data_IF_680929414497
#
_entry.id   IF_680929414497
#
_cell.length_a   1.000
_cell.length_b   1.000
_cell.length_c   1.000
_cell.angle_alpha   90.00
_cell.angle_beta   90.00
_cell.angle_gamma   90.00
#
_symmetry.space_group_name_H-M   'P 1'
#
loop_
_entity.id
_entity.type
_entity.pdbx_description
1 polymer ?
#
# COMPACT_ATOMS: atom_id res chain seq x y z
N UNK A 1 -16.17 -40.28 6.68
CA UNK A 1 -15.17 -39.52 7.02
C UNK A 1 -14.50 -38.41 6.16
N UNK A 2 -14.23 -38.71 5.04
CA UNK A 2 -13.70 -37.08 4.59
C UNK A 2 -14.15 -35.91 4.95
N UNK A 3 -15.66 -35.55 4.87
CA UNK A 3 -16.75 -34.27 5.28
C UNK A 3 -16.22 -33.80 6.56
N UNK A 4 -15.34 -34.36 7.33
CA UNK A 4 -15.49 -33.94 8.80
C UNK A 4 -13.94 -33.42 9.11
N UNK A 5 -13.09 -34.04 8.01
CA UNK A 5 -11.79 -33.07 7.93
C UNK A 5 -12.15 -32.35 6.99
N UNK A 6 -13.07 -31.57 5.96
CA UNK A 6 -13.32 -30.81 5.15
C UNK A 6 -13.92 -29.76 5.92
N UNK A 7 -15.06 -30.01 7.18
CA UNK A 7 -15.40 -28.91 8.07
C UNK A 7 -14.56 -28.62 8.54
N UNK A 8 -14.01 -28.98 9.75
CA UNK A 8 -12.93 -28.57 10.45
C UNK A 8 -11.52 -27.20 9.95
N UNK A 9 -11.20 -27.69 8.88
CA UNK A 9 -10.46 -26.96 8.08
C UNK A 9 -10.95 -25.30 7.59
N UNK A 10 -12.34 -26.03 7.53
CA UNK A 10 -13.16 -24.69 6.89
C UNK A 10 -13.73 -23.90 8.22
N UNK A 11 -13.92 -24.34 9.41
CA UNK A 11 -13.61 -23.58 10.50
C UNK A 11 -12.95 -22.86 11.36
N UNK A 12 -11.58 -23.38 10.90
CA UNK A 12 -10.54 -22.94 11.54
C UNK A 12 -9.83 -22.04 10.24
N UNK A 13 -10.26 -21.51 8.91
CA UNK A 13 -10.19 -20.84 7.74
C UNK A 13 -10.88 -19.87 8.14
N UNK A 14 -12.49 -19.88 8.55
CA UNK A 14 -13.61 -18.80 8.96
C UNK A 14 -13.20 -18.36 10.33
N UNK A 15 -12.36 -19.17 11.12
CA UNK A 15 -12.09 -18.52 12.97
C UNK A 15 -10.48 -17.88 12.30
N UNK A 16 -10.08 -18.39 11.49
CA UNK A 16 -8.52 -17.43 10.89
C UNK A 16 -9.09 -15.93 11.00
N UNK A 17 -10.26 -15.66 9.53
CA UNK A 17 -10.12 -14.75 8.92
C UNK A 17 -11.45 -13.69 10.02
N UNK A 18 -12.17 -14.43 10.87
CA UNK A 18 -12.83 -13.96 11.58
C UNK A 18 -11.58 -13.02 12.92
N UNK A 19 -10.72 -13.78 13.04
CA UNK A 19 -9.53 -13.18 14.23
C UNK A 19 -9.14 -11.99 13.70
N UNK A 20 -9.37 -11.84 12.48
CA UNK A 20 -7.98 -10.81 11.40
C UNK A 20 -9.10 -9.70 11.50
N UNK A 21 -10.88 -9.99 11.42
CA UNK A 21 -11.50 -8.74 11.44
C UNK A 21 -11.99 -8.63 12.68
N UNK A 22 -11.19 -8.88 14.08
CA UNK A 22 -11.54 -8.93 15.34
C UNK A 22 -10.63 -7.30 15.70
N UNK A 23 -9.42 -7.84 14.91
CA UNK A 23 -8.49 -7.09 15.87
C UNK A 23 -8.62 -5.49 15.09
N UNK A 24 -9.34 -5.02 14.35
CA UNK A 24 -9.72 -4.24 13.64
C UNK A 24 -10.73 -2.58 14.53
N UNK A 25 -11.36 -3.29 15.38
CA UNK A 25 -12.41 -2.11 16.30
C UNK A 25 -11.68 -2.52 17.53
N UNK A 26 -11.45 -2.16 18.00
CA UNK A 26 -10.99 -1.32 19.60
C UNK A 26 -12.16 -0.30 20.15
N UNK A 27 -12.93 -0.92 21.16
CA UNK A 27 -14.47 -0.34 21.73
C UNK A 27 -14.62 -0.77 22.97
N UNK A 28 -14.46 0.21 23.83
CA UNK A 28 -14.05 0.29 24.94
C UNK A 28 -15.82 0.38 25.54
N UNK A 29 -15.88 -0.24 26.14
CA UNK A 29 -16.98 -0.79 27.22
C UNK A 29 -16.94 -0.36 28.42
N UNK A 30 -17.80 -0.03 29.33
CA UNK A 30 -18.28 0.73 30.29
C UNK A 30 -18.46 -0.32 30.95
N UNK A 31 -18.75 -0.20 32.84
CA UNK A 31 -19.57 -1.83 33.32
C UNK A 31 -21.25 -1.62 33.58
N UNK A 32 -21.61 -2.50 33.10
CA UNK A 32 -22.92 -2.44 33.64
C UNK A 32 -23.36 -4.00 34.39
N UNK A 33 -23.19 -3.20 35.65
CA UNK A 33 -24.28 -4.15 37.25
C UNK A 33 -24.24 -5.81 37.10
N UNK A 34 -24.21 -6.38 38.25
CA UNK A 34 -24.41 -7.66 38.78
C UNK A 34 -26.00 -7.67 38.25
N UNK A 35 -26.64 -8.58 38.48
CA UNK A 35 -27.40 -9.37 38.42
C UNK A 35 -27.44 -10.47 38.28
N UNK A 36 -27.50 -10.91 39.80
CA UNK A 36 -27.85 -12.22 40.25
C UNK A 36 -28.86 -13.28 39.23
N UNK A 37 -28.17 -14.50 39.16
CA UNK A 37 -28.61 -15.99 38.75
C UNK A 37 -28.88 -16.85 39.47
N UNK A 38 -29.14 -17.11 40.65
CA UNK A 38 -29.55 -18.65 41.49
C UNK A 38 -28.54 -20.05 40.97
N UNK A 39 -28.20 -20.42 41.79
CA UNK A 39 -27.68 -22.18 41.60
C UNK A 39 -28.69 -22.47 40.83
N UNK A 40 -27.96 -23.41 39.60
CA UNK A 40 -27.96 -24.76 39.26
C UNK A 40 -27.19 -25.27 39.48
N UNK A 41 -27.18 -26.11 40.09
CA UNK A 41 -26.00 -27.75 39.94
C UNK A 41 -26.04 -28.42 39.20
N UNK A 42 -25.82 -28.34 37.57
CA UNK A 42 -25.49 -28.96 36.72
C UNK A 42 -24.57 -29.73 36.80
N UNK A 43 -24.38 -30.85 37.67
CA UNK A 43 -23.33 -31.76 37.41
C UNK A 43 -23.06 -32.03 36.23
N UNK A 44 -21.73 -31.10 35.85
CA UNK A 44 -20.84 -31.44 34.75
C UNK A 44 -20.06 -32.44 34.98
N UNK A 45 -20.01 -33.89 34.23
CA UNK A 45 -19.07 -35.04 34.98
C UNK A 45 -17.92 -34.11 34.74
N UNK A 46 -16.97 -34.68 36.00
CA UNK A 46 -15.30 -34.15 35.71
C UNK A 46 -14.77 -34.08 34.17
N UNK A 47 -14.23 -33.07 33.82
CA UNK A 47 -13.83 -33.13 32.64
C UNK A 47 -12.13 -33.21 32.76
N UNK A 48 -12.01 -34.54 33.21
CA UNK A 48 -10.69 -35.23 33.10
C UNK A 48 -9.41 -34.66 32.26
N UNK A 49 -9.16 -33.52 32.98
CA UNK A 49 -7.48 -32.51 32.00
C UNK A 49 -6.94 -33.74 31.23
N UNK A 50 -6.29 -34.98 32.01
CA UNK A 50 -5.60 -36.12 31.91
C UNK A 50 -5.98 -36.55 30.68
N UNK A 51 -7.68 -36.72 30.03
CA UNK A 51 -7.65 -37.70 28.84
C UNK A 51 -7.41 -36.13 28.11
N UNK A 52 -7.79 -35.15 28.25
CA UNK A 52 -7.71 -33.95 26.80
C UNK A 52 -6.70 -33.90 26.81
N UNK A 53 -5.89 -33.44 27.77
CA UNK A 53 -3.98 -33.45 27.54
C UNK A 53 -3.37 -35.01 26.69
N UNK A 54 -3.80 -36.71 27.25
CA UNK A 54 -3.68 -37.47 26.28
C UNK A 54 -3.82 -37.39 25.38
N UNK A 55 -5.15 -36.48 24.57
CA UNK A 55 -5.75 -36.27 23.36
C UNK A 55 -4.80 -35.30 22.54
N UNK A 56 -3.86 -34.67 23.15
CA UNK A 56 -2.68 -33.60 22.75
C UNK A 56 -1.49 -34.16 22.68
N UNK A 57 -1.27 -35.55 22.56
CA UNK A 57 -0.15 -36.03 22.96
C UNK A 57 0.22 -36.34 21.24
N UNK A 58 1.16 -36.18 20.79
CA UNK A 58 1.02 -36.50 19.37
C UNK A 58 1.60 -37.95 18.91
N UNK A 59 1.37 -38.51 18.14
CA UNK A 59 2.31 -40.08 17.65
C UNK A 59 1.44 -41.07 18.75
N UNK A 60 0.47 -41.19 19.14
CA UNK A 60 -0.47 -41.96 20.05
C UNK A 60 -0.83 -43.05 18.91
N UNK A 61 -1.81 -43.07 17.66
CA UNK A 61 -2.56 -43.91 16.95
C UNK A 61 -1.29 -44.57 15.34
N UNK A 62 -1.05 -45.56 15.48
CA UNK A 62 -0.14 -46.36 14.44
C UNK A 62 -0.95 -46.04 13.42
N UNK A 63 -2.01 -45.73 13.12
CA UNK A 63 -3.09 -45.78 11.83
C UNK A 63 -2.89 -44.01 11.39
N UNK A 64 -2.78 -43.19 12.16
CA UNK A 64 -2.64 -41.91 11.67
C UNK A 64 -0.91 -41.13 12.16
N UNK A 65 -0.03 -42.17 12.13
CA UNK A 65 1.46 -41.68 12.28
C UNK A 65 1.89 -41.23 11.33
N UNK A 66 1.61 -41.40 9.71
CA UNK A 66 1.99 -41.30 8.78
C UNK A 66 1.69 -39.81 8.18
N UNK A 67 0.15 -39.00 8.63
CA UNK A 67 -0.32 -38.56 8.49
C UNK A 67 0.07 -37.09 9.80
N UNK A 68 0.26 -37.46 10.78
CA UNK A 68 0.75 -36.88 11.85
C UNK A 68 2.18 -36.26 11.83
N UNK A 69 2.72 -37.33 11.32
CA UNK A 69 4.32 -36.78 10.68
C UNK A 69 4.57 -36.15 10.09
N UNK A 70 3.85 -36.44 8.83
CA UNK A 70 4.07 -35.15 7.61
C UNK A 70 3.13 -34.09 7.88
N UNK A 71 2.07 -33.97 8.90
CA UNK A 71 2.05 -32.62 9.16
C UNK A 71 2.84 -31.81 10.38
N UNK A 72 3.65 -32.02 11.50
CA UNK A 72 4.62 -31.93 11.91
C UNK A 72 5.76 -31.40 11.42
N UNK A 73 6.18 -32.23 10.55
CA UNK A 73 7.15 -32.23 9.30
C UNK A 73 7.07 -30.81 9.12
N UNK A 74 5.92 -31.10 8.50
CA UNK A 74 5.36 -29.60 7.47
C UNK A 74 5.16 -28.24 8.30
N UNK A 75 4.92 -28.28 10.00
CA UNK A 75 4.65 -27.49 10.67
C UNK A 75 6.07 -26.54 10.47
N UNK A 76 6.97 -27.78 10.76
CA UNK A 76 8.45 -27.52 11.59
C UNK A 76 9.17 -26.77 10.65
N UNK A 77 8.77 -27.34 9.56
CA UNK A 77 9.36 -26.42 7.89
C UNK A 77 9.14 -25.20 7.61
N UNK A 78 7.77 -25.05 8.45
CA UNK A 78 7.14 -23.79 7.64
C UNK A 78 7.38 -22.64 8.96
N UNK A 79 7.83 -23.03 10.51
CA UNK A 79 8.37 -22.41 11.05
C UNK A 79 9.69 -21.93 10.91
N UNK A 80 10.38 -22.71 10.54
CA UNK A 80 11.58 -22.83 10.27
C UNK A 80 12.29 -21.78 8.22
N UNK A 81 11.59 -21.72 7.72
CA UNK A 81 11.09 -20.92 6.23
C UNK A 81 10.69 -19.32 7.38
N UNK A 82 9.39 -19.30 7.95
CA UNK A 82 8.74 -17.73 8.47
C UNK A 82 10.43 -17.18 9.33
N UNK A 83 11.01 -18.03 10.37
CA UNK A 83 12.13 -17.54 10.95
C UNK A 83 13.19 -17.10 10.35
N UNK A 84 13.84 -18.00 9.35
CA UNK A 84 14.95 -18.00 8.12
C UNK A 84 14.90 -16.51 7.05
N UNK A 85 13.27 -16.76 6.98
CA UNK A 85 12.67 -15.41 5.61
C UNK A 85 12.77 -13.87 6.25
N UNK A 86 12.19 -14.13 7.67
CA UNK A 86 12.13 -12.75 8.62
C UNK A 86 13.45 -12.05 8.59
N UNK A 87 14.47 -13.26 8.85
CA UNK A 87 15.70 -12.76 9.43
C UNK A 87 16.69 -12.15 8.46
N UNK A 88 16.44 -12.91 6.98
CA UNK A 88 16.85 -12.72 5.82
C UNK A 88 16.28 -11.28 5.06
N UNK A 89 15.25 -10.91 5.59
CA UNK A 89 14.11 -9.37 5.42
C UNK A 89 15.09 -8.20 6.11
N UNK A 90 15.25 -8.65 7.36
CA UNK A 90 15.75 -7.95 8.48
C UNK A 90 17.14 -7.12 7.80
N UNK A 91 18.11 -8.66 7.37
CA UNK A 91 19.43 -8.14 7.20
C UNK A 91 19.46 -7.43 5.76
N UNK A 92 18.59 -7.90 5.13
CA UNK A 92 18.98 -7.14 4.13
C UNK A 92 18.19 -5.09 4.45
N UNK A 93 17.02 -5.04 4.90
CA UNK A 93 16.86 -4.00 5.29
C UNK A 93 18.12 -3.18 6.63
N UNK A 94 18.91 -3.90 7.19
CA UNK A 94 20.28 -3.30 8.38
C UNK A 94 20.69 -3.31 7.31
N UNK A 95 21.31 -3.71 6.47
CA UNK A 95 22.86 -3.59 5.27
C UNK A 95 22.15 -2.12 4.68
N UNK A 96 20.72 -1.90 4.04
CA UNK A 96 20.59 -0.48 3.32
C UNK A 96 20.86 0.20 4.47
N UNK A 97 20.31 0.57 5.72
CA UNK A 97 20.65 1.26 6.84
C UNK A 97 21.55 1.99 7.28
N UNK A 98 22.82 0.92 6.97
CA UNK A 98 24.00 1.14 7.33
C UNK A 98 25.02 1.93 6.03
N UNK A 99 24.25 1.46 4.72
CA UNK A 99 24.41 2.26 3.68
C UNK A 99 23.91 3.97 3.36
N UNK A 100 22.91 4.00 4.12
CA UNK A 100 22.17 4.92 4.04
C UNK A 100 22.35 6.36 5.31
N UNK A 101 21.96 5.56 6.69
CA UNK A 101 22.60 6.52 7.53
C UNK A 101 23.57 7.68 7.47
N UNK A 102 25.03 7.25 6.96
CA UNK A 102 25.69 8.09 6.83
C UNK A 102 25.77 9.37 6.37
N UNK A 103 25.07 9.10 5.38
CA UNK A 103 24.74 9.99 4.40
C UNK A 103 23.39 10.75 4.44
N UNK A 104 22.37 10.04 4.98
CA UNK A 104 21.48 10.76 5.85
C UNK A 104 21.75 12.04 7.00
N UNK A 105 22.49 11.44 7.81
CA UNK A 105 22.87 12.23 8.98
C UNK A 105 23.50 13.49 8.64
N UNK A 106 24.38 13.59 7.27
CA UNK A 106 24.84 14.52 6.99
C UNK A 106 23.98 15.72 6.73
N UNK A 107 23.31 15.20 6.15
CA UNK A 107 21.93 16.16 4.77
C UNK A 107 20.81 16.40 5.42
N UNK A 108 20.69 15.58 6.68
CA UNK A 108 19.42 15.87 7.16
C UNK A 108 19.45 16.28 8.72
N UNK A 109 18.91 17.42 9.63
CA UNK A 109 18.83 17.77 10.87
C UNK A 109 18.42 16.31 12.03
N UNK A 110 17.34 16.17 11.14
CA UNK A 110 16.57 15.06 12.35
C UNK A 110 16.23 14.02 11.68
N UNK A 111 17.10 12.61 11.70
CA UNK A 111 17.16 11.24 10.78
C UNK A 111 16.26 10.56 12.14
N UNK A 112 15.57 9.44 11.80
CA UNK A 112 15.20 8.51 13.22
C UNK A 112 16.11 7.84 13.81
N UNK A 113 17.12 8.20 13.89
CA UNK A 113 18.26 8.01 14.79
C UNK A 113 18.99 8.69 15.67
N UNK A 114 18.10 10.27 15.58
CA UNK A 114 18.98 11.27 16.27
C UNK A 114 17.79 11.61 17.73
N UNK A 115 16.67 11.13 17.64
CA UNK A 115 16.42 11.25 18.97
C UNK A 115 16.50 10.46 20.14
N UNK A 116 16.54 11.04 21.23
CA UNK A 116 17.69 10.06 22.13
C UNK A 116 16.19 8.35 22.69
N UNK A 117 15.63 8.56 21.83
CA UNK A 117 14.85 6.84 21.82
C UNK A 117 14.79 6.12 20.07
N UNK A 118 15.65 6.48 19.32
CA UNK A 118 16.36 6.55 18.26
C UNK A 118 15.01 5.60 17.29
N UNK A 119 14.48 5.95 17.13
CA UNK A 119 13.13 5.22 16.55
C UNK A 119 14.01 4.95 15.02
N UNK A 120 14.95 4.11 14.61
CA UNK A 120 15.65 3.70 13.78
C UNK A 120 14.45 3.45 12.49
N UNK A 121 15.34 1.92 12.37
CA UNK A 121 14.32 1.89 11.01
C UNK A 121 13.82 1.22 11.65
N UNK A 122 11.68 1.92 10.97
CA UNK A 122 10.85 0.86 11.41
C UNK A 122 10.55 -0.15 10.80
N UNK A 123 10.40 -1.51 11.43
CA UNK A 123 9.27 -2.73 10.82
C UNK A 123 8.01 -2.35 11.24
N UNK A 124 7.28 -1.95 9.75
CA UNK A 124 6.03 -2.06 9.64
C UNK A 124 5.05 -3.35 9.40
N UNK A 125 6.30 -4.55 9.13
CA UNK A 125 5.40 -5.57 8.55
C UNK A 125 7.17 -7.03 8.66
N UNK A 126 6.81 -7.27 8.40
CA UNK A 126 7.82 -8.61 8.03
C UNK A 126 8.53 -8.75 7.13
N UNK A 127 8.06 -7.46 5.87
CA UNK A 127 8.62 -7.35 4.32
C UNK A 127 8.29 -5.90 4.02
N UNK A 128 7.82 -4.82 5.11
CA UNK A 128 7.96 -3.44 4.56
C UNK A 128 8.79 -2.71 5.86
N UNK A 129 9.91 -1.72 5.76
CA UNK A 129 10.67 -1.45 6.31
C UNK A 129 11.00 0.23 6.15
N UNK A 130 10.55 1.17 7.00
CA UNK A 130 10.18 2.63 6.75
C UNK A 130 11.06 3.01 7.59
N UNK A 131 12.11 4.14 6.86
CA UNK A 131 12.78 5.31 7.84
C UNK A 131 12.67 6.56 7.55
N UNK A 132 12.87 7.09 8.32
CA UNK A 132 11.82 8.81 8.57
C UNK A 132 13.19 9.85 8.70
N UNK A 133 13.35 10.80 7.62
CA UNK A 133 13.75 11.99 7.63
C UNK A 133 13.38 13.26 8.11
N UNK A 134 13.89 14.73 8.24
CA UNK A 134 13.12 15.83 8.48
C UNK A 134 14.01 16.74 8.04
N UNK A 135 14.58 18.08 8.42
CA UNK A 135 15.11 18.82 8.61
C UNK A 135 16.04 18.77 7.41
N UNK A 136 15.87 19.13 6.32
CA UNK A 136 16.63 19.86 5.18
C UNK A 136 15.65 20.81 4.37
N UNK A 137 16.58 21.86 3.43
CA UNK A 137 15.64 22.60 3.17
C UNK A 137 14.76 21.72 1.47
N UNK A 138 13.98 22.38 1.63
CA UNK A 138 12.99 22.38 0.08
C UNK A 138 12.40 21.20 0.24
N UNK A 139 12.58 20.40 1.45
CA UNK A 139 11.44 19.17 1.93
C UNK A 139 10.78 19.64 3.21
N UNK A 140 9.41 18.83 3.28
CA UNK A 140 8.55 18.79 4.63
C UNK A 140 8.94 17.36 4.96
N UNK A 141 9.28 16.29 4.33
CA UNK A 141 9.10 15.03 4.86
C UNK A 141 10.24 13.99 3.97
N UNK A 142 10.90 13.30 4.45
CA UNK A 142 11.45 12.32 3.24
C UNK A 142 10.85 10.97 4.46
N UNK A 143 10.63 10.02 3.30
CA UNK A 143 10.41 8.66 3.70
C UNK A 143 11.11 7.51 2.69
N UNK A 144 11.94 6.67 3.31
CA UNK A 144 12.51 5.67 2.26
C UNK A 144 11.83 4.02 3.01
N UNK A 145 10.93 3.68 1.93
CA UNK A 145 10.67 2.47 2.19
C UNK A 145 11.07 1.30 1.19
N UNK A 146 11.26 0.43 2.12
CA UNK A 146 11.92 -1.03 1.78
C UNK A 146 10.64 -2.10 1.78
N UNK A 147 10.19 -1.92 0.06
CA UNK A 147 9.15 -3.29 -0.14
C UNK A 147 9.89 -4.32 -0.62
N UNK A 148 10.10 -4.89 0.81
CA UNK A 148 10.92 -6.58 0.58
C UNK A 148 10.03 -7.34 -0.07
N UNK A 149 10.45 -8.39 -0.39
CA UNK A 149 9.82 -9.57 -0.74
C UNK A 149 9.21 -10.82 0.19
N UNK A 150 8.12 -11.04 0.46
CA UNK A 150 7.56 -12.34 1.57
C UNK A 150 7.99 -13.01 1.61
N UNK A 151 9.60 -13.30 2.09
CA UNK A 151 10.18 -14.44 2.42
C UNK A 151 9.74 -15.34 3.49
N UNK A 152 9.19 -14.83 4.63
CA UNK A 152 8.62 -15.70 5.77
C UNK A 152 7.57 -16.79 5.54
N UNK A 153 6.38 -16.30 4.12
CA UNK A 153 5.66 -16.77 3.94
C UNK A 153 5.91 -18.30 2.50
N UNK A 154 5.64 -19.20 3.26
CA UNK A 154 5.78 -20.25 2.02
C UNK A 154 4.95 -19.89 0.92
N UNK A 155 3.31 -19.52 0.87
CA UNK A 155 2.56 -19.68 -0.32
C UNK A 155 3.28 -18.47 -1.22
N UNK A 156 3.73 -17.19 -0.64
CA UNK A 156 4.42 -16.07 -1.60
C UNK A 156 5.87 -16.80 -2.35
N UNK A 157 6.91 -17.55 -1.33
CA UNK A 157 7.70 -18.64 -2.17
C UNK A 157 6.92 -19.69 -3.61
N UNK A 158 6.19 -20.10 -3.14
CA UNK A 158 5.68 -21.10 -3.98
C UNK A 158 5.28 -20.15 -5.11
N UNK A 159 4.36 -19.24 -5.35
CA UNK A 159 3.99 -18.05 -6.12
C UNK A 159 5.41 -17.86 -7.31
N UNK A 160 6.70 -17.64 -6.30
CA UNK A 160 7.23 -16.46 -7.32
C UNK A 160 7.88 -17.48 -8.24
N UNK A 161 7.62 -18.80 -8.22
CA UNK A 161 8.32 -19.84 -8.87
C UNK A 161 7.58 -19.42 -10.46
N UNK A 162 6.66 -19.10 -10.10
CA UNK A 162 5.21 -18.83 -11.37
C UNK A 162 5.58 -17.39 -12.19
N UNK A 163 5.44 -15.82 -11.25
CA UNK A 163 6.13 -15.01 -11.36
C UNK A 163 6.86 -14.21 -10.95
N UNK A 164 8.27 -13.94 -11.09
CA UNK A 164 9.00 -13.25 -10.63
C UNK A 164 9.36 -11.80 -9.87
N UNK A 165 9.99 -12.05 -9.11
CA UNK A 165 8.99 -10.78 -8.22
C UNK A 165 10.55 -9.88 -7.89
N UNK A 166 10.78 -8.56 -7.80
CA UNK A 166 11.86 -8.25 -7.15
C UNK A 166 11.57 -7.58 -6.04
N UNK A 167 12.89 -6.86 -4.86
CA UNK A 167 12.85 -6.23 -3.75
C UNK A 167 12.51 -5.01 -4.14
N UNK A 168 11.71 -3.56 -4.22
CA UNK A 168 12.13 -2.30 -3.78
C UNK A 168 12.21 -1.55 -3.28
N UNK A 169 13.29 -0.22 -4.07
CA UNK A 169 13.22 1.05 -2.50
C UNK A 169 12.16 1.96 -3.13
N UNK A 170 11.02 2.15 -2.48
CA UNK A 170 10.61 3.91 -2.73
C UNK A 170 11.24 4.59 -1.89
N UNK A 171 11.72 6.03 -2.76
CA UNK A 171 12.19 7.21 -1.62
C UNK A 171 11.20 8.17 -2.41
N UNK A 172 10.03 8.26 -1.15
CA UNK A 172 9.06 9.58 -1.21
C UNK A 172 9.77 10.43 0.04
N UNK A 173 9.18 11.94 -0.64
CA UNK A 173 9.61 13.18 -0.54
C UNK A 173 8.37 14.40 -0.57
N UNK A 174 7.63 14.70 0.18
CA UNK A 174 7.09 15.60 0.62
C UNK A 174 7.99 17.16 0.34
N UNK A 175 7.53 17.47 -1.04
CA UNK A 175 8.10 18.58 -1.49
C UNK A 175 7.43 20.07 -0.85
N UNK A 176 7.93 20.96 -0.62
CA UNK A 176 7.02 22.36 0.10
C UNK A 176 6.53 23.45 -0.99
N UNK A 177 5.00 23.40 -1.02
CA UNK A 177 4.87 23.72 -1.62
C UNK A 177 4.65 25.12 -2.11
N UNK A 178 5.55 26.21 -1.38
CA UNK A 178 6.22 27.47 -1.74
C UNK A 178 6.99 27.72 -2.75
N UNK A 179 7.93 26.47 -2.38
CA UNK A 179 9.04 26.31 -3.00
C UNK A 179 9.06 25.84 -4.08
N UNK A 180 8.35 24.52 -4.77
CA UNK A 180 8.08 24.12 -5.94
C UNK A 180 7.33 24.87 -7.29
N UNK A 181 7.42 24.95 -7.98
CA UNK A 181 6.09 25.09 -8.96
C UNK A 181 5.64 24.65 -9.45
N UNK A 182 4.11 25.11 -10.06
CA UNK A 182 3.13 24.01 -10.28
C UNK A 182 3.23 23.05 -11.83
N UNK A 183 4.59 22.01 -11.74
CA UNK A 183 4.39 21.17 -12.42
C UNK A 183 4.66 19.72 -12.00
N UNK A 184 4.33 18.86 -13.34
CA UNK A 184 4.23 17.37 -13.34
C UNK A 184 5.36 16.45 -14.27
N UNK A 185 6.65 16.41 -13.61
CA UNK A 185 7.56 15.22 -14.39
C UNK A 185 8.14 14.24 -14.28
N UNK A 186 7.76 13.41 -15.23
CA UNK A 186 7.89 12.08 -14.61
C UNK A 186 8.83 11.33 -15.80
N UNK A 187 9.75 10.68 -15.12
CA UNK A 187 10.71 9.84 -16.03
C UNK A 187 9.93 7.98 -15.97
N UNK A 188 9.86 7.39 -16.66
CA UNK A 188 9.62 5.84 -16.08
C UNK A 188 9.82 4.77 -17.51
N UNK A 189 10.19 3.36 -17.06
CA UNK A 189 10.42 2.17 -17.90
C UNK A 189 8.97 2.31 -18.95
N UNK A 190 9.14 2.23 -20.25
CA UNK A 190 8.24 2.58 -21.29
C UNK A 190 7.17 1.28 -21.21
N UNK A 191 7.31 -0.17 -20.32
CA UNK A 191 6.93 -1.18 -19.95
C UNK A 191 6.02 -0.70 -18.71
N UNK A 192 6.27 0.01 -17.80
CA UNK A 192 6.01 0.52 -16.36
C UNK A 192 4.84 1.21 -16.37
N UNK A 193 4.95 2.53 -17.82
CA UNK A 193 4.07 3.09 -17.43
C UNK A 193 2.55 3.33 -17.50
N UNK A 194 2.33 1.88 -17.83
CA UNK A 194 0.55 1.77 -17.54
C UNK A 194 0.42 1.24 -16.26
N UNK A 195 1.31 0.59 -15.11
CA UNK A 195 1.23 0.91 -13.99
C UNK A 195 1.46 1.82 -13.47
N UNK A 196 2.59 2.90 -13.45
CA UNK A 196 2.35 4.52 -13.07
C UNK A 196 1.08 5.14 -13.31
N UNK A 197 0.78 5.03 -14.48
CA UNK A 197 -0.52 5.65 -14.71
C UNK A 197 -1.83 5.70 -13.66
N UNK A 198 -1.74 4.30 -13.34
CA UNK A 198 -2.84 3.94 -12.14
C UNK A 198 -2.43 4.27 -11.05
N UNK A 199 -0.99 4.65 -10.57
CA UNK A 199 -0.72 5.29 -9.32
C UNK A 199 -0.72 6.49 -9.37
N UNK A 200 -0.85 7.28 -10.40
CA UNK A 200 -0.85 8.68 -10.69
C UNK A 200 -1.34 9.14 -11.86
N UNK A 201 -2.97 8.95 -11.61
CA UNK A 201 -3.59 9.06 -12.84
C UNK A 201 -3.51 10.94 -13.72
N UNK A 202 -3.16 11.52 -13.03
CA UNK A 202 -2.58 12.79 -13.66
C UNK A 202 -1.36 13.30 -14.25
N UNK A 203 -0.46 11.93 -14.41
CA UNK A 203 0.09 11.60 -15.79
C UNK A 203 -0.69 11.52 -17.22
N UNK A 204 -1.75 11.43 -17.02
CA UNK A 204 -2.81 10.89 -18.27
C UNK A 204 -3.87 12.06 -18.33
N UNK A 205 -4.16 12.43 -17.08
CA UNK A 205 -4.96 13.30 -17.60
C UNK A 205 -4.51 14.99 -18.05
N UNK A 206 -3.16 15.19 -17.13
CA UNK A 206 -2.15 16.28 -17.33
C UNK A 206 -1.30 16.42 -18.30
N UNK A 207 -0.57 15.72 -17.86
CA UNK A 207 0.86 15.42 -18.77
C UNK A 207 1.06 14.96 -20.05
N UNK A 208 1.90 15.18 -20.74
CA UNK A 208 2.06 14.65 -22.59
C UNK A 208 3.11 13.96 -22.39
N UNK A 209 3.84 12.86 -22.60
CA UNK A 209 4.49 12.39 -23.23
C UNK A 209 5.34 12.99 -24.57
N UNK A 210 6.95 13.06 -24.03
CA UNK A 210 7.90 14.17 -25.24
C UNK A 210 9.06 13.18 -25.12
N UNK A 211 9.35 13.01 -26.31
CA UNK A 211 10.17 12.05 -26.69
C UNK A 211 11.87 13.13 -26.64
N UNK A 212 12.67 12.57 -25.77
CA UNK A 212 13.94 13.72 -25.19
C UNK A 212 15.18 12.64 -25.47
N UNK A 213 16.38 13.23 -26.17
CA UNK A 213 17.36 12.35 -26.51
C UNK A 213 18.34 12.27 -25.23
N UNK A 214 18.26 12.92 -24.27
CA UNK A 214 19.20 13.15 -23.32
C UNK A 214 18.98 11.87 -22.24
N UNK A 215 17.93 11.15 -22.02
CA UNK A 215 17.13 10.37 -21.24
C UNK A 215 17.45 8.67 -22.27
N UNK A 216 17.79 7.87 -21.56
CA UNK A 216 17.79 6.69 -22.72
C UNK A 216 16.57 5.90 -23.10
N UNK A 217 16.74 5.39 -24.44
CA UNK A 217 15.40 4.87 -24.86
C UNK A 217 14.65 3.91 -24.80
N UNK A 218 14.79 2.86 -22.84
CA UNK A 218 14.33 2.12 -22.32
C UNK A 218 13.20 2.82 -21.65
N UNK A 219 13.20 4.40 -21.58
CA UNK A 219 12.57 5.33 -20.37
C UNK A 219 11.68 6.23 -21.64
N UNK A 220 10.26 6.71 -20.66
CA UNK A 220 9.51 7.68 -21.17
C UNK A 220 10.23 9.27 -20.43
N UNK A 221 9.57 9.89 -20.71
CA UNK A 221 9.65 11.23 -19.93
C UNK A 221 8.28 11.54 -20.06
N UNK A 222 7.26 12.02 -18.98
CA UNK A 222 6.22 12.69 -19.28
C UNK A 222 6.24 13.99 -18.44
N UNK A 223 5.76 14.79 -19.03
CA UNK A 223 5.64 16.25 -18.92
C UNK A 223 4.59 17.13 -19.14
N UNK A 224 3.90 18.18 -18.32
CA UNK A 224 2.83 18.80 -18.59
C UNK A 224 3.76 20.61 -19.48
N UNK A 225 4.49 20.87 -19.10
CA UNK A 225 5.23 21.78 -19.53
C UNK A 225 6.45 21.37 -20.47
N UNK A 226 6.51 21.74 -21.76
CA UNK A 226 7.90 21.32 -22.52
C UNK A 226 9.34 21.53 -22.27
N UNK A 227 9.18 22.64 -21.31
CA UNK A 227 10.40 23.27 -21.06
C UNK A 227 11.14 22.61 -19.96
N UNK A 228 10.17 21.98 -19.12
CA UNK A 228 10.64 21.49 -17.74
C UNK A 228 11.98 20.46 -18.00
N UNK A 229 11.13 19.18 -19.16
CA UNK A 229 12.60 18.65 -19.27
C UNK A 229 14.21 18.86 -19.57
N UNK A 230 14.30 20.30 -20.20
CA UNK A 230 15.55 21.13 -20.85
C UNK A 230 15.76 21.56 -19.66
N UNK A 231 15.30 21.94 -18.35
CA UNK A 231 15.87 22.95 -17.21
C UNK A 231 16.23 21.67 -16.14
N UNK A 232 15.64 20.53 -15.96
CA UNK A 232 15.38 19.33 -15.28
C UNK A 232 16.82 18.57 -15.47
N UNK A 233 16.90 17.89 -16.88
CA UNK A 233 17.84 17.22 -17.30
C UNK A 233 19.26 17.81 -17.49
N UNK A 234 19.76 18.13 -16.32
CA UNK A 234 21.21 18.23 -16.28
C UNK A 234 22.26 18.10 -17.01
N UNK A 235 23.39 17.81 -16.86
CA UNK A 235 24.13 16.62 -17.30
C UNK A 235 24.98 15.90 -15.68
N UNK A 236 24.58 16.39 -14.91
CA UNK A 236 24.90 15.48 -13.88
C UNK A 236 23.66 14.55 -13.74
N UNK A 237 22.57 14.98 -13.66
CA UNK A 237 21.47 14.57 -13.67
C UNK A 237 21.17 12.91 -14.62
N UNK A 238 21.52 13.28 -16.17
CA UNK A 238 21.76 12.43 -16.84
C UNK A 238 22.87 11.41 -17.12
N UNK A 239 23.52 11.47 -16.14
CA UNK A 239 24.76 10.71 -16.02
C UNK A 239 24.27 9.24 -14.74
N UNK A 240 23.58 9.82 -13.61
CA UNK A 240 23.14 9.12 -12.89
C UNK A 240 21.99 8.63 -13.15
N UNK A 241 21.41 9.05 -14.17
CA UNK A 241 19.94 7.98 -14.47
C UNK A 241 20.33 7.01 -15.50
N UNK A 242 21.61 7.19 -16.02
CA UNK A 242 22.35 6.39 -17.08
C UNK A 242 23.10 5.35 -16.21
N UNK A 243 23.65 5.75 -15.16
CA UNK A 243 24.51 4.70 -14.06
C UNK A 243 22.83 3.63 -13.60
N UNK A 244 22.18 4.32 -13.38
CA UNK A 244 21.17 3.65 -11.98
C UNK A 244 19.84 3.15 -13.24
N UNK A 245 20.10 3.19 -14.58
CA UNK A 245 19.11 2.73 -15.75
C UNK A 245 18.54 1.55 -15.37
N UNK A 246 19.59 0.45 -15.05
CA UNK A 246 18.54 -1.19 -14.72
C UNK A 246 18.19 -1.12 -13.25
N UNK A 247 18.28 -0.50 -12.74
CA UNK A 247 17.50 -0.35 -11.08
C UNK A 247 16.59 0.46 -10.74
N UNK A 248 16.39 1.65 -11.57
CA UNK A 248 15.27 2.77 -11.56
C UNK A 248 14.31 2.15 -12.15
N UNK A 249 13.04 1.87 -11.40
CA UNK A 249 11.65 1.99 -12.04
C UNK A 249 11.12 2.98 -12.82
N UNK A 250 10.67 4.01 -12.36
CA UNK A 250 10.02 5.36 -12.32
C UNK A 250 10.49 6.09 -10.82
N UNK A 251 10.61 7.84 -12.01
CA UNK A 251 11.00 8.86 -10.95
C UNK A 251 10.17 9.98 -11.52
N UNK A 252 8.59 10.34 -10.18
CA UNK A 252 8.08 11.35 -10.92
C UNK A 252 7.95 12.68 -9.40
N UNK A 253 8.13 13.70 -9.98
CA UNK A 253 7.77 14.96 -9.62
C UNK A 253 6.13 15.78 -10.16
N UNK A 254 5.42 15.81 -8.99
CA UNK A 254 3.96 16.39 -8.95
C UNK A 254 3.81 16.85 -8.26
N UNK A 255 2.64 18.23 -8.46
CA UNK A 255 1.99 19.08 -7.48
C UNK A 255 0.92 18.64 -7.36
N UNK A 256 0.29 17.80 -7.95
CA UNK A 256 -1.03 17.26 -7.75
C UNK A 256 -1.39 16.03 -7.00
N UNK A 257 -0.42 15.88 -6.67
CA UNK A 257 -0.28 14.03 -5.84
C UNK A 257 -1.90 14.14 -5.44
N UNK A 258 -3.00 12.86 -5.49
CA UNK A 258 -3.75 12.21 -5.13
C UNK A 258 -3.46 10.95 -3.95
N UNK A 259 -2.00 10.14 -3.92
CA UNK A 259 -1.96 9.18 -3.67
C UNK A 259 -2.00 9.38 -1.71
N UNK A 260 -2.37 8.71 -0.80
CA UNK A 260 -1.75 8.44 0.19
C UNK A 260 -0.89 7.59 1.20
N UNK A 261 0.55 8.81 0.85
CA UNK A 261 1.56 8.06 1.37
C UNK A 261 1.52 8.32 3.05
N UNK A 262 1.93 6.90 3.59
CA UNK A 262 2.59 6.68 4.88
C UNK A 262 3.61 7.81 5.39
N UNK A 263 3.15 8.74 6.40
CA UNK A 263 4.21 9.25 7.03
C UNK A 263 3.92 10.79 5.94
N UNK A 264 2.85 10.95 5.23
CA UNK A 264 3.25 12.23 4.99
C UNK A 264 1.73 12.75 5.49
N UNK A 265 1.20 13.77 5.45
CA UNK A 265 -0.41 14.38 5.64
C UNK A 265 -1.14 14.29 4.38
N UNK A 266 -2.43 14.28 4.18
CA UNK A 266 -3.05 14.17 3.09
C UNK A 266 -3.07 15.52 2.12
N UNK A 267 -3.10 16.77 2.67
CA UNK A 267 -2.86 17.61 2.57
C UNK A 267 -1.48 18.01 1.38
N UNK A 268 -0.63 16.87 1.29
CA UNK A 268 0.77 17.05 0.50
C UNK A 268 0.38 16.49 -0.77
N UNK A 269 0.66 17.67 -1.44
CA UNK A 269 -0.10 17.39 -2.92
C UNK A 269 0.81 17.55 -3.65
N UNK A 270 2.82 17.92 -2.99
CA UNK A 270 4.01 18.09 -3.83
C UNK A 270 4.78 17.13 -3.15
N UNK A 271 4.90 16.17 -4.13
CA UNK A 271 5.97 14.92 -4.00
C UNK A 271 6.78 14.56 -5.14
N UNK A 272 7.82 14.18 -4.21
CA UNK A 272 8.70 13.81 -5.21
C UNK A 272 8.95 11.84 -4.87
N UNK A 273 8.60 11.11 -5.73
CA UNK A 273 8.65 9.97 -5.48
C UNK A 273 9.56 9.15 -6.72
N UNK A 274 11.00 7.99 -6.40
CA UNK A 274 11.52 7.68 -6.87
C UNK A 274 11.66 6.44 -6.92
N UNK A 275 11.81 5.22 -7.31
CA UNK A 275 11.53 3.67 -7.37
C UNK A 275 12.37 2.79 -7.95
N UNK A 276 13.14 2.51 -7.22
CA UNK A 276 14.54 1.39 -7.29
C UNK A 276 13.94 -0.01 -7.14
N UNK A 277 14.46 -0.83 -8.26
CA UNK A 277 14.75 -2.35 -7.76
C UNK A 277 15.65 -2.15 -6.74
N UNK A 278 16.29 -2.94 -5.51
CA UNK A 278 17.23 -3.29 -5.09
C UNK A 278 18.46 -4.45 -5.36
N UNK A 279 17.88 -5.02 -5.96
CA UNK A 279 18.89 -6.59 -7.37
C UNK A 279 18.07 -6.47 -8.46
N UNK A 280 19.21 -6.38 -9.68
CA UNK A 280 18.60 -6.71 -10.96
C UNK A 280 19.86 -7.81 -11.13
N UNK A 281 19.00 -9.55 -11.29
CA UNK A 281 20.10 -10.38 -11.19
C UNK A 281 21.46 -10.25 -10.21
N UNK A 282 22.39 -10.17 -10.54
CA UNK A 282 23.60 -10.66 -9.26
C UNK A 282 23.77 -8.93 -8.82
N UNK A 283 23.49 -7.73 -9.48
CA UNK A 283 24.09 -6.70 -9.02
C UNK A 283 22.93 -6.03 -7.71
N UNK A 284 23.52 -5.64 -6.96
CA UNK A 284 22.96 -4.25 -5.92
C UNK A 284 23.27 -3.55 -6.42
N UNK A 285 21.69 -2.17 -6.01
CA UNK A 285 22.00 -0.91 -5.73
C UNK A 285 22.77 -0.34 -5.26
N UNK A 286 23.51 0.46 -5.59
CA UNK A 286 24.70 1.54 -5.22
C UNK A 286 23.66 2.77 -4.34
N UNK A 287 23.51 2.62 -3.52
CA UNK A 287 22.42 3.29 -2.38
C UNK A 287 23.04 4.41 -2.48
N UNK A 288 24.08 4.80 -2.02
CA UNK A 288 24.97 6.02 -2.19
C UNK A 288 24.41 7.41 -3.14
N UNK A 289 24.56 6.43 -4.11
CA UNK A 289 24.28 6.93 -5.56
C UNK A 289 22.97 7.38 -5.99
N UNK A 290 22.06 6.63 -5.38
CA UNK A 290 20.74 6.40 -5.71
C UNK A 290 20.48 7.75 -4.03
N UNK A 291 21.02 7.89 -3.31
CA UNK A 291 20.37 9.21 -2.25
C UNK A 291 20.98 10.12 -3.08
N UNK A 292 21.57 10.55 -3.29
CA UNK A 292 22.26 11.29 -4.14
C UNK A 292 21.53 12.19 -5.06
N UNK A 293 21.11 11.05 -6.40
CA UNK A 293 20.50 11.54 -7.09
C UNK A 293 19.38 12.04 -6.65
N UNK A 294 18.52 11.54 -5.54
CA UNK A 294 17.11 12.03 -4.47
C UNK A 294 17.50 13.17 -4.22
N UNK A 295 18.86 13.36 -3.77
CA UNK A 295 19.17 14.80 -3.27
C UNK A 295 18.89 15.78 -3.93
N UNK A 296 20.08 15.55 -5.27
CA UNK A 296 19.99 16.47 -6.00
C UNK A 296 18.58 17.18 -6.74
N UNK A 297 17.83 16.04 -7.15
CA UNK A 297 16.45 16.36 -7.47
C UNK A 297 15.82 16.90 -6.45
N UNK A 298 16.23 16.70 -5.11
CA UNK A 298 14.75 18.18 -4.17
C UNK A 298 15.67 19.26 -4.47
N UNK A 299 17.20 19.57 -4.34
CA UNK A 299 17.58 21.02 -4.71
C UNK A 299 16.95 21.37 -6.01
N UNK A 300 16.79 20.42 -7.01
CA UNK A 300 16.53 20.93 -7.98
C UNK A 300 15.26 21.57 -8.12
N UNK A 301 14.39 20.68 -7.88
CA UNK A 301 13.15 20.68 -7.70
C UNK A 301 12.68 22.45 -7.04
N UNK A 302 13.35 22.51 -5.84
CA UNK A 302 13.28 24.00 -5.27
C UNK A 302 14.18 25.16 -5.66
N UNK A 303 15.42 25.15 -6.40
CA UNK A 303 16.00 26.03 -6.72
C UNK A 303 15.94 26.55 -8.50
N UNK A 304 16.02 25.28 -9.39
CA UNK A 304 16.66 25.17 -10.60
C UNK A 304 15.31 25.10 -11.55
N UNK A 305 14.32 24.33 -11.25
CA UNK A 305 13.92 23.72 -11.81
C UNK A 305 12.10 24.37 -11.83
N UNK A 306 12.69 25.95 -12.28
CA UNK A 306 11.24 27.18 -12.16
C UNK A 306 10.69 27.18 -13.73
N UNK A 307 9.71 27.49 -13.69
CA UNK A 307 8.48 27.50 -14.72
C UNK A 307 9.11 28.80 -15.21
N UNK A 308 8.87 29.06 -16.63
CA UNK A 308 8.85 30.57 -16.85
C UNK A 308 7.45 31.47 -16.62
N UNK A 309 7.52 32.76 -16.37
CA UNK A 309 6.48 33.44 -15.97
C UNK A 309 5.03 32.81 -16.25
N UNK A 310 5.43 32.95 -18.03
CA UNK A 310 3.94 32.58 -18.41
C UNK A 310 2.89 31.28 -18.21
N UNK A 311 4.68 30.35 -18.33
CA UNK A 311 3.89 29.11 -18.24
C UNK A 311 3.80 28.37 -16.68
N UNK A 312 4.42 29.40 -15.44
CA UNK A 312 3.47 28.95 -13.97
C UNK A 312 2.46 29.64 -14.41
N UNK A 313 2.08 31.04 -14.79
CA UNK A 313 0.34 31.39 -14.91
C UNK A 313 -0.37 30.53 -15.51
N UNK A 314 -0.18 29.48 -16.51
CA UNK A 314 -1.10 28.99 -17.29
C UNK A 314 -1.14 27.65 -16.23
N UNK A 315 -0.07 27.13 -15.78
CA UNK A 315 -0.34 25.59 -15.04
C UNK A 315 -1.16 26.28 -13.47
N UNK A 316 -0.99 27.16 -13.21
CA UNK A 316 -1.73 27.81 -11.66
C UNK A 316 -3.50 27.76 -12.25
N UNK A 317 -3.43 27.93 -13.34
CA UNK A 317 -4.92 28.34 -14.05
C UNK A 317 -5.56 27.15 -14.36
N UNK A 318 -4.65 26.35 -15.10
CA UNK A 318 -5.09 24.85 -15.57
C UNK A 318 -5.12 24.29 -13.96
N UNK A 319 -4.76 23.89 -12.63
CA UNK A 319 -4.96 23.56 -11.90
C UNK A 319 -6.24 23.77 -10.97
N UNK A 320 -6.33 25.38 -10.96
CA UNK A 320 -7.46 26.16 -10.53
C UNK A 320 -9.20 25.16 -11.49
N UNK A 321 -8.46 25.40 -12.37
CA UNK A 321 -9.91 24.81 -13.26
C UNK A 321 -10.08 23.47 -12.80
N UNK A 322 -8.93 22.62 -12.74
CA UNK A 322 -8.81 20.96 -12.78
C UNK A 322 -9.88 20.70 -11.40
N UNK A 323 -9.27 21.74 -9.98
CA UNK A 323 -10.15 21.33 -8.74
C UNK A 323 -11.34 21.98 -9.13
N UNK A 324 -11.55 23.20 -9.49
CA UNK A 324 -13.23 23.22 -9.63
C UNK A 324 -13.76 22.48 -10.46
N UNK A 325 -13.64 21.63 -11.46
CA UNK A 325 -14.28 20.68 -11.96
C UNK A 325 -14.64 19.44 -10.94
N UNK A 326 -12.98 19.12 -9.81
CA UNK A 326 -13.24 17.82 -9.46
C UNK A 326 -14.31 18.16 -7.77
N UNK A 327 -14.39 19.59 -7.60
CA UNK A 327 -15.31 20.01 -6.62
C UNK A 327 -16.66 19.99 -6.98
N UNK A 328 -17.40 20.48 -8.80
CA UNK A 328 -18.45 20.28 -9.04
C UNK A 328 -18.64 18.75 -8.94
N UNK A 329 -17.60 18.13 -9.75
CA UNK A 329 -18.17 16.12 -9.45
C UNK A 329 -18.55 15.69 -8.30
N UNK A 330 -17.68 16.14 -7.39
CA UNK A 330 -18.19 15.87 -5.59
C UNK A 330 -19.33 16.21 -5.15
N UNK A 331 -19.49 17.52 -5.69
CA UNK A 331 -21.13 17.97 -5.44
C UNK A 331 -22.11 17.67 -6.14
N UNK A 332 -22.11 16.82 -7.25
CA UNK A 332 -23.30 16.29 -7.80
C UNK A 332 -23.21 14.63 -7.77
N UNK A 333 -22.31 13.98 -6.83
CA UNK A 333 -22.09 13.17 -7.16
C UNK A 333 -22.66 12.99 -5.35
N UNK A 334 -22.64 13.78 -4.66
CA UNK A 334 -23.24 13.83 -3.23
C UNK A 334 -24.63 14.17 -3.56
N UNK A 335 -25.36 15.31 -4.22
CA UNK A 335 -26.50 15.49 -4.53
C UNK A 335 -27.25 14.10 -5.15
N UNK A 336 -26.47 13.15 -5.77
CA UNK A 336 -27.36 11.83 -6.40
C UNK A 336 -27.64 11.22 -5.35
N UNK A 337 -26.56 10.85 -4.59
CA UNK A 337 -26.33 10.46 -3.24
C UNK A 337 -27.60 10.13 -2.62
N UNK A 338 -27.81 11.55 -2.07
CA UNK A 338 -28.49 12.24 -1.15
C UNK A 338 -30.07 11.98 -1.65
N UNK A 339 -30.48 11.92 -3.20
CA UNK A 339 -31.87 11.81 -3.99
C UNK A 339 -32.16 10.60 -3.88
N UNK A 340 -30.85 10.05 -3.85
CA UNK A 340 -31.11 8.37 -3.97
C UNK A 340 -31.90 7.54 -2.85
N UNK A 341 -30.70 8.65 -1.59
CA UNK A 341 -31.33 8.33 -0.10
C UNK A 341 -33.00 8.41 0.14
N UNK A 342 -33.37 9.86 -0.20
CA UNK A 342 -34.27 10.63 0.23
C UNK A 342 -35.65 9.53 -0.52
N UNK A 343 -35.24 9.23 -1.97
CA UNK A 343 -36.07 8.05 -2.54
C UNK A 343 -36.23 6.51 -2.11
N UNK A 344 -35.07 5.79 -1.39
CA UNK A 344 -35.48 4.71 -0.94
C UNK A 344 -36.25 5.30 0.54
N UNK A 345 -35.93 5.95 1.33
CA UNK A 345 -36.97 6.66 2.38
C UNK A 345 -38.24 6.44 2.22
N UNK A 346 -38.80 7.39 1.40
CA UNK A 346 -39.87 7.51 1.02
C UNK A 346 -40.57 6.05 0.15
N UNK A 347 -39.62 5.45 0.01
CA UNK A 347 -40.41 4.18 -0.65
C UNK A 347 -40.48 3.48 0.22
N UNK A 348 -39.42 3.09 1.51
CA UNK A 348 -39.61 2.26 2.69
C UNK A 348 -40.97 2.50 3.40
N UNK A 349 -40.78 4.42 4.01
CA UNK A 349 -42.28 4.23 4.08
C UNK A 349 -43.75 4.27 3.69
N UNK A 350 -43.49 4.50 2.50
CA UNK A 350 -44.39 3.85 1.77
C UNK A 350 -44.87 2.20 2.39
N UNK A 351 -43.95 1.20 1.51
CA UNK A 351 -43.76 0.21 2.18
C UNK A 351 -44.33 -0.30 3.41
N UNK A 352 -44.04 0.37 4.38
CA UNK A 352 -44.10 0.21 5.51
C UNK A 352 -45.73 0.74 6.12
N UNK A 353 -46.33 1.21 5.16
CA UNK A 353 -47.59 1.81 5.41
C UNK A 353 -48.67 0.77 4.51
N UNK A 354 -48.02 -0.40 3.84
CA UNK A 354 -48.93 -1.24 3.13
C UNK A 354 -49.85 -2.44 3.88
N UNK A 355 -50.71 -3.44 3.65
CA UNK A 355 -51.37 -4.33 4.30
C UNK A 355 -50.26 -5.20 3.78
N UNK A 356 -50.61 -6.17 4.62
CA UNK A 356 -49.35 -7.58 4.53
C UNK A 356 -49.30 -8.32 2.97
N UNK A 357 -50.61 -8.67 2.64
CA UNK A 357 -50.99 -9.20 1.74
C UNK A 357 -50.16 -8.83 0.41
N UNK A 358 -50.40 -7.57 0.74
CA UNK A 358 -49.37 -6.37 -0.83
C UNK A 358 -48.03 -6.23 -0.47
N UNK A 359 -47.52 -6.35 0.73
CA UNK A 359 -46.23 -6.53 0.88
C UNK A 359 -45.70 -8.05 0.09
N UNK A 360 -46.35 -8.60 0.79
CA UNK A 360 -46.01 -10.17 0.40
C UNK A 360 -45.46 -10.44 -1.68
N UNK A 361 -47.11 -9.71 -2.09
CA UNK A 361 -46.50 -9.31 -3.75
C UNK A 361 -45.62 -8.80 -4.17
N UNK A 362 -45.61 -7.24 -2.94
CA UNK A 362 -43.97 -6.67 -3.70
C UNK A 362 -43.01 -7.21 -3.44
N UNK A 363 -42.84 -8.08 -2.80
CA UNK A 363 -41.48 -9.23 -2.43
C UNK A 363 -41.22 -9.98 -3.09
N UNK A 364 -41.91 -10.64 -3.81
CA UNK A 364 -42.61 -11.90 -4.57
C UNK A 364 -42.17 -11.50 -6.16
N UNK A 365 -42.58 -10.08 -6.58
CA UNK A 365 -42.51 -9.52 -7.69
C UNK A 365 -40.91 -8.92 -7.56
N UNK A 366 -40.55 -8.65 -6.92
CA UNK A 366 -38.67 -8.25 -6.16
C UNK A 366 -38.05 -8.98 -6.16
N UNK A 367 -38.04 -9.70 -5.92
CA UNK A 367 -37.57 -11.55 -5.98
C UNK A 367 -37.15 -12.20 -7.47
N UNK A 368 -38.65 -11.96 -8.25
CA UNK A 368 -38.61 -12.62 -9.70
C UNK A 368 -37.84 -11.11 -10.40
N UNK A 369 -37.79 -10.01 -10.18
CA UNK A 369 -36.55 -9.58 -10.94
C UNK A 369 -35.16 -9.13 -10.43
N UNK A 370 -34.84 -9.48 -8.84
CA UNK A 370 -33.63 -9.96 -8.76
C UNK A 370 -33.03 -11.27 -9.09
N UNK A 371 -33.43 -11.95 -9.65
CA UNK A 371 -33.17 -13.12 -10.04
C UNK A 371 -33.06 -13.08 -11.74
N UNK A 372 -33.77 -12.18 -12.34
CA UNK A 372 -33.78 -11.74 -13.58
C UNK A 372 -32.40 -10.70 -14.08
N UNK A 373 -32.46 -10.02 -13.14
CA UNK A 373 -31.39 -9.31 -13.29
C UNK A 373 -29.80 -9.95 -12.73
N UNK A 374 -29.66 -10.90 -11.83
CA UNK A 374 -28.75 -11.97 -11.59
C UNK A 374 -28.31 -12.76 -12.74
N UNK A 375 -29.48 -13.48 -13.76
CA UNK A 375 -29.44 -14.06 -14.87
C UNK A 375 -28.50 -13.39 -16.22
N UNK A 376 -29.11 -12.04 -16.23
CA UNK A 376 -28.77 -10.97 -17.30
C UNK A 376 -27.33 -10.67 -16.72
N UNK A 377 -26.51 -10.93 -15.98
CA UNK A 377 -25.11 -10.23 -15.30
C UNK A 377 -24.19 -11.55 -15.36
N UNK A 378 -24.73 -12.27 -15.51
CA UNK A 378 -23.52 -13.78 -16.00
C UNK A 378 -23.14 -14.13 -17.44
N UNK A 379 -24.11 -13.60 -18.14
CA UNK A 379 -24.12 -13.61 -19.78
C UNK A 379 -22.76 -12.31 -19.83
#
# INVERSE_FOLDING_TARGET
>A
MWRKVGGIALLLALAYVQAQEADEFDVVEEPIAAAEVAASTRNLPNRDFATLAKQFIPFQNPDYFVIEAASWSFGILFLVLYFVGKGQNRRIADQWLEEAEPILRTQFSYTGSSVENGVGLIEESRSNFKYFCTGRRFLTRFVADLELLSRHDLMSRIFRIIVPSSDYLTIDVGLHSKDVDPFIFAISKKLGFNALSKIFPELIETAKQVPVKEVPESMWVSTDSTEIPKVALTHSLQAAIRELEEFLEYLVITDMNKQLIIGMPKTQTHILRVRFKLYVGSKKLDVPKALQLVLSLIDGAGATIKLSPNAKHNAIKRRLKIKQAEEAQVVKEDDIARRQAELKEKKHKQYSTLSYEEQQKIDAQNEKKAIRKRFNRKK
#
